data_IF_834568504138
#
_entry.id   IF_834568504138
#
_cell.length_a   1.000
_cell.length_b   1.000
_cell.length_c   1.000
_cell.angle_alpha   90.00
_cell.angle_beta   90.00
_cell.angle_gamma   90.00
#
_symmetry.space_group_name_H-M   'P 1'
#
loop_
_entity.id
_entity.type
_entity.pdbx_description
1 polymer ?
#
# COMPACT_ATOMS: atom_id res chain seq x y z
N UNK A 1 -11.16 -33.05 -28.81
CA UNK A 1 -10.98 -32.21 -29.68
C UNK A 1 -10.90 -30.65 -29.52
N UNK A 2 -9.56 -29.79 -29.65
CA UNK A 2 -9.39 -28.75 -29.18
C UNK A 2 -10.08 -27.62 -29.20
N UNK A 3 -11.56 -27.61 -30.54
CA UNK A 3 -12.20 -26.73 -30.93
C UNK A 3 -13.49 -26.95 -30.02
N UNK A 4 -13.86 -27.93 -29.58
CA UNK A 4 -14.61 -28.36 -28.44
C UNK A 4 -14.35 -27.92 -27.11
N UNK A 5 -13.44 -28.31 -26.31
CA UNK A 5 -12.14 -27.55 -25.03
C UNK A 5 -12.33 -25.74 -25.30
N UNK A 6 -11.80 -25.51 -26.25
CA UNK A 6 -11.82 -23.69 -26.31
C UNK A 6 -13.53 -22.99 -26.85
N UNK A 7 -14.47 -23.59 -27.11
CA UNK A 7 -15.43 -23.23 -27.14
C UNK A 7 -16.56 -23.76 -25.79
N UNK A 8 -16.00 -24.84 -25.13
CA UNK A 8 -16.55 -24.90 -23.45
C UNK A 8 -16.07 -24.06 -22.74
N UNK A 9 -14.72 -23.59 -22.93
CA UNK A 9 -14.10 -23.00 -22.25
C UNK A 9 -14.51 -21.28 -22.27
N UNK A 10 -15.28 -21.01 -23.70
CA UNK A 10 -15.84 -19.66 -23.71
C UNK A 10 -17.42 -19.75 -22.55
N UNK A 11 -17.71 -21.00 -23.11
CA UNK A 11 -19.16 -20.81 -22.72
C UNK A 11 -18.92 -21.01 -21.12
N UNK A 12 -18.21 -21.54 -20.54
CA UNK A 12 -17.71 -21.72 -19.31
C UNK A 12 -17.28 -20.33 -18.53
N UNK A 13 -16.52 -19.23 -19.38
CA UNK A 13 -15.86 -18.37 -18.78
C UNK A 13 -17.52 -17.07 -19.13
N UNK A 14 -18.65 -17.08 -19.84
CA UNK A 14 -19.36 -15.89 -19.88
C UNK A 14 -20.63 -16.46 -18.38
N UNK A 15 -20.32 -17.84 -18.15
CA UNK A 15 -21.09 -17.63 -16.99
C UNK A 15 -20.94 -17.69 -15.71
N UNK A 16 -19.06 -18.18 -15.84
CA UNK A 16 -18.32 -18.05 -14.70
C UNK A 16 -17.74 -16.54 -14.47
N UNK A 17 -18.30 -15.50 -14.87
CA UNK A 17 -16.97 -14.05 -15.27
C UNK A 17 -17.68 -13.26 -13.76
N UNK A 18 -16.59 -13.17 -13.30
CA UNK A 18 -16.29 -12.15 -11.81
C UNK A 18 -16.18 -11.52 -12.37
N UNK A 19 -16.87 -9.57 -12.04
CA UNK A 19 -16.18 -8.69 -11.93
C UNK A 19 -14.94 -8.39 -11.33
N UNK A 20 -14.28 -7.51 -12.11
CA UNK A 20 -12.65 -7.11 -11.27
C UNK A 20 -13.19 -6.03 -10.03
N UNK A 21 -14.00 -5.37 -10.20
CA UNK A 21 -14.24 -4.81 -9.07
C UNK A 21 -14.45 -5.53 -7.64
N UNK A 22 -14.90 -6.65 -7.75
CA UNK A 22 -15.12 -7.98 -6.22
C UNK A 22 -14.01 -8.20 -5.93
N UNK A 23 -12.45 -8.26 -6.53
CA UNK A 23 -10.88 -8.20 -6.26
C UNK A 23 -10.57 -7.54 -5.24
N UNK A 24 -10.01 -8.34 -4.21
CA UNK A 24 -9.08 -7.56 -3.10
C UNK A 24 -9.83 -6.19 -2.54
N UNK A 25 -10.89 -6.65 -2.00
CA UNK A 25 -12.09 -5.02 -1.78
C UNK A 25 -11.73 -5.90 -0.37
N UNK A 26 -11.69 -6.55 0.51
CA UNK A 26 -11.77 -6.74 1.89
C UNK A 26 -10.45 -6.28 2.84
N UNK A 27 -10.95 -5.10 3.14
CA UNK A 27 -9.97 -4.43 3.90
C UNK A 27 -9.08 -4.77 5.52
N UNK A 28 -9.92 -5.93 6.16
CA UNK A 28 -8.96 -6.62 7.15
C UNK A 28 -8.95 -8.15 6.75
N UNK A 29 -8.44 -8.22 6.13
CA UNK A 29 -7.77 -9.86 5.19
C UNK A 29 -6.71 -9.71 4.88
N UNK A 30 -5.74 -10.67 4.96
CA UNK A 30 -4.52 -10.60 4.79
C UNK A 30 -4.30 -11.73 4.21
N UNK A 31 -3.68 -12.07 2.68
CA UNK A 31 -3.87 -12.83 2.16
C UNK A 31 -1.97 -13.94 2.43
N UNK A 32 -1.83 -15.02 3.45
CA UNK A 32 -0.52 -15.37 3.51
C UNK A 32 -0.11 -16.48 2.89
N UNK A 33 1.17 -17.00 2.68
CA UNK A 33 1.61 -17.90 1.83
C UNK A 33 0.79 -18.96 2.13
N UNK A 34 0.55 -19.66 3.55
CA UNK A 34 0.27 -20.71 4.33
C UNK A 34 -1.75 -20.62 4.55
N UNK A 35 -2.33 -19.60 4.56
CA UNK A 35 -3.50 -19.19 4.18
C UNK A 35 -4.24 -17.93 5.28
N UNK A 36 -5.23 -17.39 5.44
CA UNK A 36 -5.43 -16.00 5.49
C UNK A 36 -5.82 -15.50 6.82
N UNK A 37 -5.11 -14.48 7.02
CA UNK A 37 -5.47 -13.89 8.39
C UNK A 37 -6.17 -12.48 8.44
N UNK A 38 -7.47 -12.93 9.33
CA UNK A 38 -8.23 -11.76 9.23
C UNK A 38 -7.93 -10.75 10.84
N UNK A 39 -7.79 -10.02 10.16
CA UNK A 39 -7.48 -8.49 11.13
C UNK A 39 -8.50 -7.99 12.05
N UNK A 40 -9.44 -8.11 11.82
CA UNK A 40 -10.89 -7.68 12.55
C UNK A 40 -11.12 -8.57 13.80
N UNK A 41 -11.40 -9.50 13.68
CA UNK A 41 -11.30 -11.01 14.39
C UNK A 41 -10.07 -11.72 14.94
N UNK A 42 -9.02 -10.89 14.53
CA UNK A 42 -7.63 -11.88 14.57
C UNK A 42 -7.23 -13.08 14.46
N UNK A 43 -7.71 -13.94 13.76
CA UNK A 43 -7.84 -15.59 13.46
C UNK A 43 -7.21 -15.39 12.43
N UNK A 44 -6.58 -16.68 11.87
CA UNK A 44 -6.10 -17.16 10.75
C UNK A 44 -7.06 -18.56 10.54
N UNK A 45 -6.82 -18.58 9.44
CA UNK A 45 -8.27 -19.90 8.80
C UNK A 45 -7.28 -20.16 7.60
N UNK A 46 -7.56 -21.09 6.87
CA UNK A 46 -7.13 -21.73 5.43
C UNK A 46 -7.38 -20.90 4.01
N UNK A 47 -7.42 -20.90 3.58
CA UNK A 47 -7.50 -19.89 1.83
C UNK A 47 -8.60 -20.10 2.02
N UNK A 48 -9.50 -19.19 1.74
CA UNK A 48 -11.09 -19.35 0.79
C UNK A 48 -11.29 -17.98 -0.85
N UNK A 49 -11.53 -19.51 -1.54
CA UNK A 49 -11.75 -18.17 -2.86
C UNK A 49 -12.54 -18.15 -3.00
N UNK A 50 -13.67 -17.79 -1.86
CA UNK A 50 -15.05 -16.59 -2.22
C UNK A 50 -14.12 -14.67 -1.21
N UNK A 51 -13.10 -15.22 -0.84
CA UNK A 51 -12.64 -14.13 -0.15
C UNK A 51 -11.68 -13.00 -1.57
N UNK A 52 -12.00 -13.50 -2.29
CA UNK A 52 -11.66 -12.69 -3.92
C UNK A 52 -10.35 -12.06 -3.57
N UNK A 53 -9.25 -12.74 -3.08
CA UNK A 53 -8.39 -12.24 -3.02
C UNK A 53 -6.74 -12.45 -3.97
N UNK A 54 -6.34 -11.60 -4.23
CA UNK A 54 -5.31 -11.86 -5.60
C UNK A 54 -3.85 -11.72 -5.33
N UNK A 55 -3.98 -10.70 -4.27
CA UNK A 55 -2.40 -10.68 -3.67
C UNK A 55 -2.17 -11.28 -2.47
N UNK A 56 -0.73 -11.65 -2.16
CA UNK A 56 -0.27 -12.11 -1.18
C UNK A 56 0.94 -11.37 -0.49
N UNK A 57 1.30 -12.25 0.50
CA UNK A 57 2.49 -11.69 1.27
C UNK A 57 3.59 -12.66 0.77
N UNK A 58 4.77 -12.11 1.19
CA UNK A 58 5.82 -12.98 1.14
C UNK A 58 6.13 -14.25 2.01
N UNK A 59 5.58 -14.02 3.38
CA UNK A 59 5.84 -14.69 4.51
C UNK A 59 4.36 -15.77 4.88
N UNK A 60 4.65 -16.95 5.61
CA UNK A 60 4.08 -18.00 5.99
C UNK A 60 3.78 -17.32 7.70
N UNK A 61 2.19 -17.17 8.04
CA UNK A 61 1.58 -16.91 9.28
C UNK A 61 2.26 -17.69 10.56
N UNK A 62 2.79 -17.96 11.59
CA UNK A 62 3.26 -18.63 12.47
C UNK A 62 2.39 -17.97 13.67
N UNK A 63 1.94 -19.39 14.01
CA UNK A 63 0.74 -18.83 15.67
C UNK A 63 1.88 -18.47 16.63
N UNK A 64 3.05 -19.12 16.61
CA UNK A 64 4.18 -19.02 17.86
C UNK A 64 4.67 -18.10 17.20
N UNK A 65 5.04 -17.37 18.46
CA UNK A 65 6.04 -15.84 18.55
C UNK A 65 7.57 -16.08 18.17
N UNK A 66 7.24 -15.41 16.94
CA UNK A 66 8.64 -15.67 16.47
C UNK A 66 10.01 -14.23 16.70
N UNK A 67 10.89 -14.29 17.80
CA UNK A 67 11.97 -13.36 18.09
C UNK A 67 13.00 -13.44 16.65
N UNK A 68 12.65 -12.09 16.39
CA UNK A 68 14.12 -11.34 15.20
C UNK A 68 15.08 -10.51 15.64
N UNK A 69 16.22 -11.10 16.42
CA UNK A 69 17.32 -10.39 17.76
C UNK A 69 17.97 -9.44 16.22
N UNK A 70 17.54 -9.62 14.99
CA UNK A 70 18.19 -8.26 13.81
C UNK A 70 17.07 -7.79 13.94
N UNK A 71 16.08 -7.89 13.62
CA UNK A 71 14.95 -6.75 13.39
C UNK A 71 14.78 -5.87 15.00
N UNK A 72 15.20 -6.50 15.83
CA UNK A 72 15.03 -5.94 17.12
C UNK A 72 16.29 -5.07 17.15
N UNK A 73 17.75 -5.41 17.15
CA UNK A 73 18.22 -4.60 16.91
C UNK A 73 18.72 -3.57 16.47
N UNK A 74 17.83 -3.74 14.72
CA UNK A 74 17.93 -2.95 14.43
C UNK A 74 16.65 -1.70 14.47
N UNK A 75 15.33 -1.88 15.21
CA UNK A 75 14.64 -1.00 15.41
C UNK A 75 15.62 -0.21 16.57
N UNK A 76 16.21 -1.09 17.97
CA UNK A 76 16.64 -0.04 18.69
C UNK A 76 18.02 0.83 18.31
N UNK A 77 18.46 0.66 17.46
CA UNK A 77 19.58 1.55 16.58
C UNK A 77 19.02 2.69 16.06
N UNK A 78 17.94 2.91 15.06
CA UNK A 78 17.35 3.31 14.42
C UNK A 78 16.37 4.37 15.55
N UNK A 79 15.85 4.02 16.41
CA UNK A 79 15.21 4.63 17.41
C UNK A 79 16.07 5.59 18.58
N UNK A 80 16.90 4.81 18.70
CA UNK A 80 18.26 5.10 19.87
C UNK A 80 17.64 4.95 21.32
N UNK A 81 17.31 3.74 20.92
CA UNK A 81 16.62 3.09 22.34
C UNK A 81 15.72 3.56 22.90
N UNK A 82 14.94 4.85 22.59
CA UNK A 82 14.18 5.24 22.62
C UNK A 82 12.66 4.46 22.83
N UNK A 83 12.14 3.54 23.70
CA UNK A 83 10.91 3.03 23.84
C UNK A 83 9.66 3.32 23.43
N UNK A 84 9.63 4.91 23.38
CA UNK A 84 8.31 5.46 22.99
C UNK A 84 8.60 5.78 21.58
N UNK A 85 9.22 5.90 21.13
CA UNK A 85 9.56 5.83 19.64
C UNK A 85 9.40 4.72 18.91
N UNK A 86 10.08 3.42 18.85
CA UNK A 86 9.63 2.19 18.76
C UNK A 86 8.56 1.67 19.05
N UNK A 87 7.51 1.85 19.60
CA UNK A 87 6.09 1.64 20.41
C UNK A 87 5.68 2.42 19.18
N UNK A 88 5.67 3.97 18.97
CA UNK A 88 5.02 4.23 18.35
C UNK A 88 5.05 3.90 16.56
N UNK A 89 6.49 3.34 16.12
CA UNK A 89 6.68 3.01 14.57
C UNK A 89 6.05 1.68 14.12
N UNK A 90 6.10 0.80 15.56
CA UNK A 90 5.46 -0.66 15.49
C UNK A 90 3.75 -0.44 15.26
N UNK A 91 2.87 0.39 15.88
CA UNK A 91 1.78 0.67 15.74
C UNK A 91 1.41 1.51 14.37
N UNK A 92 2.66 2.28 13.87
CA UNK A 92 2.47 3.19 12.77
C UNK A 92 2.44 1.79 11.32
N UNK A 93 3.36 0.92 11.49
CA UNK A 93 3.77 -0.09 10.70
C UNK A 93 2.49 -1.54 10.76
N UNK A 94 2.18 -1.30 11.75
CA UNK A 94 0.70 -2.15 12.10
C UNK A 94 -0.66 -1.47 11.77
N UNK A 95 -0.52 -0.04 11.85
CA UNK A 95 -1.98 0.55 10.94
C UNK A 95 -1.89 0.47 9.55
N UNK A 96 -0.50 0.17 9.24
CA UNK A 96 -0.34 0.58 7.54
C UNK A 96 -0.62 -1.22 6.70
N UNK A 97 -0.61 -1.59 7.60
CA UNK A 97 -1.38 -3.39 7.04
C UNK A 97 -2.88 -3.51 7.13
N UNK A 98 -3.60 -2.58 7.67
CA UNK A 98 -5.46 -2.19 7.78
C UNK A 98 -5.21 -1.71 6.40
N UNK A 99 -6.29 -2.29 5.46
CA UNK A 99 -6.89 -1.79 4.63
C UNK A 99 -7.59 -0.27 4.67
N UNK A 100 -7.60 0.50 5.56
CA UNK A 100 -8.62 1.60 6.23
C UNK A 100 -7.47 2.66 6.23
N UNK A 101 -8.04 4.04 5.67
CA UNK A 101 -7.76 5.40 5.62
C UNK A 101 -8.89 5.99 6.77
N UNK A 102 -9.20 5.61 8.13
CA UNK A 102 -9.44 6.37 9.32
C UNK A 102 -8.67 7.15 10.03
N UNK A 103 -7.86 6.96 10.17
CA UNK A 103 -6.68 8.06 10.52
C UNK A 103 -6.57 9.25 9.82
N UNK A 104 -6.99 8.93 8.70
CA UNK A 104 -6.72 10.07 7.72
C UNK A 104 -5.16 10.85 7.44
N UNK A 105 -4.05 9.78 7.69
CA UNK A 105 -2.51 10.09 7.96
C UNK A 105 -1.62 9.65 6.94
N UNK A 106 -0.66 10.10 6.68
CA UNK A 106 0.38 9.60 6.03
C UNK A 106 2.13 9.48 7.12
N UNK A 107 2.68 8.67 6.59
CA UNK A 107 4.00 9.20 7.52
C UNK A 107 5.01 9.61 6.78
N UNK A 108 5.80 10.57 7.35
CA UNK A 108 7.21 11.17 7.22
C UNK A 108 8.32 10.98 8.02
N UNK A 109 8.94 10.08 7.17
CA UNK A 109 10.30 9.11 7.47
C UNK A 109 11.70 10.21 7.64
N UNK A 110 11.32 11.34 8.42
CA UNK A 110 12.57 12.45 8.21
C UNK A 110 14.18 11.93 8.84
N UNK A 111 15.41 12.60 7.76
CA UNK A 111 16.40 12.54 9.18
C UNK A 111 17.59 13.23 7.86
N UNK A 112 17.83 14.28 8.92
CA UNK A 112 19.14 14.96 8.20
C UNK A 112 20.31 14.34 7.69
N UNK A 113 20.73 13.36 8.11
CA UNK A 113 21.90 12.22 7.20
C UNK A 113 21.12 11.45 6.66
N UNK A 114 22.32 11.33 5.65
CA UNK A 114 22.10 9.98 4.76
C UNK A 114 22.36 8.56 6.19
N UNK A 115 21.97 7.12 5.45
CA UNK A 115 22.34 6.31 6.06
C UNK A 115 21.74 6.08 7.52
N UNK A 116 20.73 6.41 7.89
CA UNK A 116 20.05 6.12 8.68
C UNK A 116 18.47 5.30 8.96
N UNK A 117 18.77 4.09 8.32
CA UNK A 117 17.91 3.09 8.26
C UNK A 117 16.75 3.45 8.09
N UNK A 118 15.98 4.60 7.24
CA UNK A 118 14.94 4.62 6.33
C UNK A 118 14.83 3.71 5.42
N UNK A 119 15.35 3.10 4.50
CA UNK A 119 15.10 2.86 3.28
C UNK A 119 15.52 1.27 3.55
N UNK A 120 16.16 0.80 4.49
CA UNK A 120 16.40 -0.23 4.98
C UNK A 120 15.28 -0.88 5.85
N UNK A 121 14.36 -0.26 6.42
CA UNK A 121 12.94 -0.41 6.59
C UNK A 121 11.88 -0.58 5.98
N UNK A 122 11.73 0.70 5.22
CA UNK A 122 10.77 0.45 4.57
C UNK A 122 10.92 -0.29 3.11
N UNK A 123 12.64 -0.62 2.92
CA UNK A 123 12.46 -2.29 1.74
C UNK A 123 12.07 -3.12 2.40
N UNK A 124 12.71 -3.84 3.87
CA UNK A 124 11.89 -4.74 4.96
C UNK A 124 10.67 -5.35 4.65
N UNK A 125 9.65 -4.06 4.92
CA UNK A 125 8.42 -3.84 5.01
C UNK A 125 7.87 -4.42 3.80
N UNK A 126 8.26 -4.14 2.68
CA UNK A 126 7.40 -3.87 1.15
C UNK A 126 7.97 -5.25 1.02
N UNK A 127 9.04 -6.27 1.01
CA UNK A 127 9.53 -7.26 0.89
C UNK A 127 8.46 -8.27 1.64
N UNK A 128 8.32 -8.16 2.86
CA UNK A 128 7.56 -8.68 3.75
C UNK A 128 6.10 -8.81 3.07
N UNK A 129 5.57 -7.76 2.76
CA UNK A 129 4.03 -7.25 2.66
C UNK A 129 4.07 -8.28 0.96
N UNK A 130 4.75 -8.38 0.17
CA UNK A 130 4.78 -8.47 -1.22
C UNK A 130 3.51 -7.51 -1.88
N UNK A 131 2.57 -8.71 -2.25
CA UNK A 131 2.13 -7.68 -3.48
C UNK A 131 1.16 -6.27 -2.74
N UNK A 132 0.62 -6.87 -1.17
CA UNK A 132 0.25 -5.57 -0.65
C UNK A 132 1.53 -4.53 -0.67
N UNK A 133 2.17 -4.66 -1.01
CA UNK A 133 3.10 -3.14 -1.09
C UNK A 133 3.74 -2.23 -2.67
N UNK A 134 3.42 -1.31 -2.92
CA UNK A 134 4.59 -0.57 -3.87
C UNK A 134 5.22 0.42 -3.94
N UNK A 135 5.76 0.90 -4.13
CA UNK A 135 6.78 2.21 -4.94
C UNK A 135 6.16 3.25 -5.59
N UNK A 136 5.64 4.47 -4.95
CA UNK A 136 5.19 5.20 -6.14
C UNK A 136 5.85 6.51 -6.20
N UNK A 137 5.81 7.30 -7.17
CA UNK A 137 6.88 8.76 -7.20
C UNK A 137 5.91 9.66 -6.64
N UNK A 138 7.19 10.51 -6.01
CA UNK A 138 6.54 11.38 -4.75
C UNK A 138 6.09 12.92 -5.51
N UNK A 139 5.89 12.68 -7.11
CA UNK A 139 4.64 13.58 -8.02
C UNK A 139 3.69 13.32 -7.93
N UNK A 140 3.40 11.93 -7.40
CA UNK A 140 1.90 11.77 -6.94
C UNK A 140 1.25 12.56 -5.87
N UNK A 141 1.82 13.56 -5.02
CA UNK A 141 1.75 14.14 -4.12
C UNK A 141 2.03 15.33 -4.23
N UNK A 142 2.97 16.15 -5.12
CA UNK A 142 3.46 17.08 -5.82
C UNK A 142 2.62 18.03 -6.12
N UNK A 143 2.55 19.29 -5.74
CA UNK A 143 1.63 20.18 -6.81
C UNK A 143 2.14 20.43 -8.47
N UNK A 144 1.45 19.45 -9.35
CA UNK A 144 1.90 19.55 -10.92
C UNK A 144 1.98 20.87 -11.42
N UNK A 145 3.15 21.48 -12.12
CA UNK A 145 3.74 22.41 -12.27
C UNK A 145 2.40 22.78 -13.50
N UNK A 146 2.03 21.85 -14.63
CA UNK A 146 0.59 21.77 -15.57
C UNK A 146 -0.67 20.93 -15.40
N UNK A 147 -1.45 21.83 -15.38
CA UNK A 147 -3.00 20.79 -14.61
C UNK A 147 -3.28 19.71 -15.69
N UNK A 148 -2.78 18.88 -15.05
CA UNK A 148 -3.29 17.52 -15.64
C UNK A 148 -4.32 17.23 -15.99
N UNK A 149 -4.69 16.42 -17.53
CA UNK A 149 -6.10 16.44 -17.91
C UNK A 149 -7.02 15.86 -16.64
N UNK A 150 -7.67 15.90 -15.99
CA UNK A 150 -8.28 14.99 -15.62
C UNK A 150 -9.02 13.17 -15.90
N UNK A 151 -8.90 13.72 -17.54
CA UNK A 151 -9.49 11.99 -18.23
C UNK A 151 -7.32 11.40 -18.37
N UNK A 152 -6.69 11.68 -18.37
CA UNK A 152 -5.07 11.42 -18.89
C UNK A 152 -5.19 9.90 -18.07
N UNK A 153 -4.37 8.99 -18.79
CA UNK A 153 -4.29 7.81 -18.06
C UNK A 153 -3.41 7.67 -17.17
N UNK A 154 -3.78 7.21 -15.84
CA UNK A 154 -2.87 7.26 -14.93
C UNK A 154 -2.54 6.19 -13.98
N UNK A 155 -1.40 5.48 -14.58
CA UNK A 155 -1.40 3.94 -14.68
C UNK A 155 -0.75 3.75 -13.15
N UNK A 156 -0.19 5.10 -12.68
CA UNK A 156 0.62 4.82 -11.59
C UNK A 156 -0.65 5.07 -10.21
N UNK A 157 -1.57 5.65 -10.48
CA UNK A 157 -2.77 5.63 -9.30
C UNK A 157 -3.64 4.02 -9.72
N UNK A 158 -3.80 3.28 -10.93
CA UNK A 158 -4.26 1.77 -10.87
C UNK A 158 -3.39 1.61 -9.97
N UNK A 159 -2.32 0.79 -9.97
CA UNK A 159 -1.37 0.33 -9.72
C UNK A 159 -2.02 0.40 -7.88
N UNK A 160 -1.99 1.22 -7.18
CA UNK A 160 -2.73 1.62 -5.44
C UNK A 160 -4.00 0.40 -5.18
N UNK A 161 -4.48 0.24 -6.00
CA UNK A 161 -6.05 -0.72 -6.13
C UNK A 161 -5.23 -1.67 -5.41
N UNK A 162 -6.02 -1.81 -3.85
CA UNK A 162 -5.92 -2.96 -2.85
C UNK A 162 -4.47 -3.27 -2.47
N UNK A 163 -3.29 -2.00 -2.58
CA UNK A 163 -2.30 -2.08 -1.78
C UNK A 163 -2.63 -1.50 -0.50
N UNK A 164 -1.79 -1.57 0.74
CA UNK A 164 -1.74 -1.47 2.01
C UNK A 164 -0.44 -0.12 2.07
N UNK A 165 0.54 -0.36 1.94
CA UNK A 165 1.75 -0.03 2.34
C UNK A 165 2.63 0.32 0.50
N UNK A 166 2.68 1.99 0.90
CA UNK A 166 3.07 2.63 -0.46
C UNK A 166 4.16 3.45 -0.34
N UNK A 167 4.99 3.51 -0.38
CA UNK A 167 6.60 4.08 -0.29
C UNK A 167 7.09 5.11 -1.02
N UNK A 168 7.25 6.44 -0.94
CA UNK A 168 7.76 7.75 -1.75
C UNK A 168 8.90 7.89 -1.38
N UNK A 169 9.80 8.30 -2.05
CA UNK A 169 11.28 8.68 -1.42
C UNK A 169 11.27 10.11 -2.50
N UNK A 170 11.72 11.00 -1.83
CA UNK A 170 11.92 12.44 -2.24
C UNK A 170 12.79 12.12 -3.64
N UNK A 171 12.71 12.88 -3.95
CA UNK A 171 14.05 13.25 -5.87
C UNK A 171 14.27 14.59 -5.40
N UNK A 172 15.27 14.59 -5.63
CA UNK A 172 15.70 15.82 -5.92
C UNK A 172 14.94 17.45 -6.91
N UNK A 173 14.15 16.64 -7.53
CA UNK A 173 12.86 17.70 -8.41
C UNK A 173 11.95 17.41 -7.82
N UNK A 174 11.51 16.99 -6.71
CA UNK A 174 9.97 16.97 -6.07
C UNK A 174 9.80 18.31 -5.59
N UNK A 175 8.89 19.00 -6.09
CA UNK A 175 7.75 19.80 -6.09
C UNK A 175 7.58 20.47 -4.30
N UNK A 176 6.46 21.29 -4.25
CA UNK A 176 5.71 21.68 -2.58
C UNK A 176 4.74 20.22 -3.02
N UNK A 177 4.13 19.87 -1.62
CA UNK A 177 3.03 18.85 -1.99
C UNK A 177 1.84 19.63 -1.75
N UNK A 178 0.90 18.48 -2.05
CA UNK A 178 -0.67 19.09 -2.33
C UNK A 178 -0.77 18.87 -1.52
N UNK A 179 -1.49 19.66 -0.84
CA UNK A 179 -2.51 19.67 0.49
C UNK A 179 -3.98 18.77 0.06
N UNK A 180 -4.68 19.33 -0.94
CA UNK A 180 -5.86 18.35 -1.67
C UNK A 180 -5.54 17.65 -2.12
N UNK A 181 -4.33 17.00 -2.60
CA UNK A 181 -4.22 15.47 -3.88
C UNK A 181 -3.91 14.77 -2.48
N UNK A 182 -2.98 15.17 -1.01
CA UNK A 182 -3.08 14.59 -0.08
C UNK A 182 -3.96 14.10 0.93
N UNK A 183 -4.70 15.08 0.81
CA UNK A 183 -6.06 14.82 1.54
C UNK A 183 -7.37 13.85 1.23
N UNK A 184 -7.18 14.00 -0.22
CA UNK A 184 -7.84 12.92 -1.00
C UNK A 184 -7.51 11.57 -0.82
N UNK A 185 -6.47 11.39 -0.98
CA UNK A 185 -5.74 9.73 -1.02
C UNK A 185 -5.67 9.63 0.68
N UNK A 186 -5.53 10.00 2.15
CA UNK A 186 -5.84 9.91 2.72
C UNK A 186 -7.44 10.30 3.27
N UNK A 187 -7.73 10.56 3.01
CA UNK A 187 -9.31 10.90 3.39
C UNK A 187 -10.18 9.92 3.16
N UNK A 188 -9.84 8.37 2.16
CA UNK A 188 -10.96 7.46 1.82
C UNK A 188 -12.13 8.04 1.19
N UNK A 189 -12.15 8.84 0.36
CA UNK A 189 -12.68 9.43 -1.04
C UNK A 189 -12.13 8.58 -2.24
N UNK A 190 -13.41 8.03 -2.76
CA UNK A 190 -13.19 7.30 -4.34
C UNK A 190 -12.00 7.53 -5.28
N UNK A 191 -11.26 6.86 -5.31
CA UNK A 191 -10.60 7.49 -6.48
C UNK A 191 -10.30 6.68 -8.05
N UNK A 192 -10.63 7.55 -9.34
CA UNK A 192 -10.86 7.13 -10.09
C UNK A 192 -9.24 7.12 -11.02
N UNK A 193 -9.12 6.20 -11.38
CA UNK A 193 -7.68 5.70 -12.45
C UNK A 193 -8.14 4.82 -13.44
N UNK A 194 -6.95 5.05 -14.82
CA UNK A 194 -7.10 4.22 -16.03
C UNK A 194 -5.79 3.90 -16.05
N UNK A 195 -5.99 2.82 -16.64
CA UNK A 195 -4.37 2.39 -17.42
C UNK A 195 -4.41 2.71 -19.02
N UNK A 196 -3.74 2.69 -19.36
CA UNK A 196 -3.33 2.68 -21.35
C UNK A 196 -4.22 1.55 -21.56
N UNK A 197 -4.94 2.15 -22.76
CA UNK A 197 -5.76 1.40 -23.55
C UNK A 197 -7.09 0.36 -22.68
N UNK A 198 -7.28 0.91 -21.23
CA UNK A 198 -8.28 -0.16 -20.44
C UNK A 198 -9.49 1.05 -19.83
N UNK A 199 -10.65 0.61 -19.05
CA UNK A 199 -11.80 0.80 -18.51
C UNK A 199 -11.10 1.82 -17.45
N UNK A 200 -11.83 2.89 -16.95
CA UNK A 200 -11.61 3.69 -16.21
C UNK A 200 -11.79 2.64 -14.71
N UNK A 201 -11.26 2.39 -13.40
CA UNK A 201 -11.53 2.06 -12.59
C UNK A 201 -12.00 2.94 -11.40
N UNK A 202 -12.52 2.55 -10.52
CA UNK A 202 -13.14 3.82 -9.04
C UNK A 202 -12.96 2.71 -8.09
N UNK A 203 -11.83 2.84 -7.14
CA UNK A 203 -11.92 2.48 -5.94
C UNK A 203 -11.20 3.08 -4.88
N UNK A 204 -11.44 2.66 -2.94
CA UNK A 204 -11.29 3.27 -2.22
C UNK A 204 -9.98 2.77 -1.80
N UNK A 205 -9.31 4.18 -1.27
CA UNK A 205 -7.87 3.93 -1.38
C UNK A 205 -8.18 2.63 0.45
N UNK A 206 -6.78 2.27 0.39
CA UNK A 206 -6.75 0.73 1.46
C UNK A 206 -4.95 0.89 1.66
N UNK A 207 -4.24 2.12 1.48
CA UNK A 207 -2.90 2.34 1.47
C UNK A 207 -2.61 3.17 2.55
N UNK A 208 -1.80 3.13 3.60
CA UNK A 208 -1.03 4.28 3.87
C UNK A 208 -0.11 4.65 3.34
N UNK A 209 0.60 5.78 2.92
CA UNK A 209 1.53 6.52 2.57
C UNK A 209 2.86 6.54 3.60
N UNK A 210 3.50 6.20 3.04
CA UNK A 210 5.23 6.19 4.05
C UNK A 210 6.27 7.30 2.81
N UNK A 211 6.95 8.33 3.15
CA UNK A 211 7.12 9.52 2.36
C UNK A 211 8.48 8.92 3.34
N UNK A 212 9.90 9.18 2.82
CA UNK A 212 11.11 8.99 3.15
C UNK A 212 11.78 9.90 2.34
N UNK A 213 12.24 11.31 3.28
CA UNK A 213 12.83 12.38 2.94
C UNK A 213 13.92 12.77 3.65
N UNK A 214 14.91 13.87 3.39
CA UNK A 214 16.14 14.12 3.86
C UNK A 214 15.78 15.80 3.97
N UNK A 215 14.88 16.41 3.67
CA UNK A 215 14.96 17.96 3.95
C UNK A 215 13.13 17.97 4.44
N UNK A 216 13.12 18.88 5.00
CA UNK A 216 11.59 19.28 5.11
C UNK A 216 10.89 19.69 4.65
N UNK A 217 10.31 19.48 3.92
CA UNK A 217 9.54 19.39 2.68
C UNK A 217 8.37 21.01 3.24
N UNK A 218 8.63 21.66 2.81
CA UNK A 218 7.61 23.01 2.85
C UNK A 218 6.12 22.95 2.49
N UNK A 219 5.05 22.56 3.17
CA UNK A 219 4.17 23.18 3.04
C UNK A 219 3.70 24.67 2.59
N UNK A 220 2.93 25.09 1.49
CA UNK A 220 2.73 26.88 1.56
C UNK A 220 2.49 27.13 3.19
N UNK A 221 3.04 28.55 3.63
CA UNK A 221 2.54 29.13 4.52
C UNK A 221 0.86 29.08 4.34
N UNK A 222 0.10 28.52 5.38
CA UNK A 222 -1.06 29.10 5.60
C UNK A 222 -1.31 30.94 5.49
N UNK A 223 -2.55 31.17 4.64
CA UNK A 223 -2.67 32.87 4.68
C UNK A 223 -2.90 33.05 5.58
#
# INVERSE_FOLDING_TARGET
DRRFRDRLMKDAADSMRIEAEKFDTHPFLINCKNGTYDLESMTFREHNWEDFLTMQTNFEYSMQEVHCERWEKFIAEVTQDDKDKADYLQRALGYSILGTSKEECMFILHGKTTRNGKSTMLDAIQHLLGDYSTVAPVELICKAERTKNAEAPSSVLAKLKGRRFVTMSESDTAGKLDEATIKQYTGGEDITARELYQAAITFKPQFTMWLSCNCLLYTSPSP
#
